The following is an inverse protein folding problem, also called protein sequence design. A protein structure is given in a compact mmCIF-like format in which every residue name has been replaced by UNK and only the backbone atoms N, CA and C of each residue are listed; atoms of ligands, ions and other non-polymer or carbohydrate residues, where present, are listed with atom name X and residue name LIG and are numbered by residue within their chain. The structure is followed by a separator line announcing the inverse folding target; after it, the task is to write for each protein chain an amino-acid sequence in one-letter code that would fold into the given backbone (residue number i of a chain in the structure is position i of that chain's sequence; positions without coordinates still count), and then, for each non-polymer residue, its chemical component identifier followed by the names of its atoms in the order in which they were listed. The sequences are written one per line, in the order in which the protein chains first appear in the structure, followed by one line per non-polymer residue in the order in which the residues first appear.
data_IF_522034772004
#
_entry.id   IF_522034772004
#
_cell.length_a   1.000
_cell.length_b   1.000
_cell.length_c   1.000
_cell.angle_alpha   90.00
_cell.angle_beta   90.00
_cell.angle_gamma   90.00
#
_symmetry.space_group_name_H-M   'P 1'
#
loop_
_entity.id
_entity.type
_entity.pdbx_description
1 polymer ?
#
# COMPACT_ATOMS: atom_id res chain seq x y z
N UNK A 1 5.77 2.08 9.43
CA UNK A 1 7.33 2.49 10.25
C UNK A 1 8.16 1.90 9.49
N UNK A 2 8.35 1.08 10.00
CA UNK A 2 9.82 0.09 9.48
C UNK A 2 9.75 0.19 7.57
N UNK A 3 9.00 0.02 7.28
CA UNK A 3 9.02 -0.03 5.63
C UNK A 3 8.87 0.76 5.23
N UNK A 4 8.59 2.40 5.56
CA UNK A 4 9.19 3.30 5.51
C UNK A 4 10.17 4.13 5.38
N UNK A 5 11.02 3.77 6.52
CA UNK A 5 12.27 3.89 6.86
C UNK A 5 13.12 3.47 5.76
N UNK A 6 13.33 2.00 5.56
CA UNK A 6 14.08 1.11 5.34
C UNK A 6 14.08 0.84 3.74
N UNK A 7 12.96 1.09 3.13
CA UNK A 7 12.17 0.51 1.88
C UNK A 7 13.34 1.67 1.00
N UNK A 8 13.45 2.24 0.56
CA UNK A 8 14.19 3.71 -0.10
C UNK A 8 16.05 3.01 0.19
N UNK A 9 16.34 3.24 1.69
CA UNK A 9 17.38 2.82 1.54
C UNK A 9 18.01 1.37 0.98
N UNK A 10 16.99 0.57 1.28
CA UNK A 10 17.56 -0.93 0.31
C UNK A 10 17.32 -0.93 -1.21
N UNK A 11 16.92 0.00 -1.94
CA UNK A 11 17.17 0.29 -3.47
C UNK A 11 18.67 0.66 -3.38
N UNK A 12 18.58 2.17 -2.93
CA UNK A 12 19.95 2.60 -2.83
C UNK A 12 21.25 2.11 -2.30
N UNK A 13 21.23 0.93 -1.47
CA UNK A 13 22.15 0.54 -1.15
C UNK A 13 21.95 -1.02 -0.98
N UNK A 14 21.80 -1.79 -2.33
CA UNK A 14 21.20 -3.42 -1.75
C UNK A 14 21.49 -4.41 -1.10
N UNK A 15 23.10 -4.07 -0.73
CA UNK A 15 23.91 -4.68 0.31
C UNK A 15 24.03 -4.46 1.79
N UNK A 16 23.02 -3.18 2.06
CA UNK A 16 23.22 -3.01 3.47
C UNK A 16 22.12 -3.77 3.86
N UNK A 17 22.75 -4.62 5.45
CA UNK A 17 22.22 -5.54 5.57
C UNK A 17 20.98 -5.19 7.14
N UNK A 18 21.48 -3.48 7.47
CA UNK A 18 19.93 -3.33 8.55
C UNK A 18 18.88 -2.82 7.53
N UNK A 19 18.81 -2.87 6.50
CA UNK A 19 17.92 -1.99 5.74
C UNK A 19 17.30 -3.33 5.52
N UNK A 20 18.03 -4.04 4.64
CA UNK A 20 17.38 -5.65 4.08
C UNK A 20 16.38 -6.57 5.11
N UNK A 21 17.39 -6.58 6.84
CA UNK A 21 17.15 -7.29 7.96
C UNK A 21 15.90 -6.66 8.36
N UNK A 22 15.67 -5.62 8.29
CA UNK A 22 14.16 -4.80 8.92
C UNK A 22 13.34 -5.19 8.25
N UNK A 23 13.44 -4.78 6.83
CA UNK A 23 12.19 -5.16 5.61
C UNK A 23 11.60 -6.77 5.85
N UNK A 24 12.99 -7.44 5.94
CA UNK A 24 12.69 -9.02 6.08
C UNK A 24 11.74 -9.61 7.25
N UNK A 25 12.29 -9.21 8.11
CA UNK A 25 11.02 -8.58 9.56
C UNK A 25 9.83 -8.20 9.58
N UNK A 26 10.34 -7.04 9.01
CA UNK A 26 8.84 -6.24 8.95
C UNK A 26 7.94 -7.43 8.01
N UNK A 27 8.55 -8.03 7.06
CA UNK A 27 7.47 -8.57 5.81
C UNK A 27 6.69 -9.91 6.79
N UNK A 28 7.93 -10.57 7.58
CA UNK A 28 7.97 -11.82 7.91
C UNK A 28 6.78 -11.44 9.35
N UNK A 29 6.30 -10.40 10.07
CA UNK A 29 5.42 -9.79 10.59
C UNK A 29 4.23 -9.25 9.87
N UNK A 30 4.54 -8.65 8.91
CA UNK A 30 2.85 -8.74 7.95
C UNK A 30 1.97 -9.22 7.34
N UNK A 31 3.07 -10.84 7.46
CA UNK A 31 2.60 -11.74 6.98
C UNK A 31 1.74 -12.89 7.92
N UNK A 32 2.80 -13.12 9.11
CA UNK A 32 2.21 -14.58 9.86
C UNK A 32 1.27 -14.54 11.01
N UNK A 33 0.46 -13.08 10.23
CA UNK A 33 -1.29 -12.81 11.23
C UNK A 33 -0.99 -12.60 12.90
N UNK A 34 0.04 -12.49 12.85
CA UNK A 34 0.48 -12.08 14.42
C UNK A 34 -0.09 -10.44 14.59
N UNK A 35 -0.34 -9.56 13.50
CA UNK A 35 -0.83 -8.45 13.96
C UNK A 35 -2.83 -7.89 13.26
N UNK A 36 -3.05 -9.76 13.10
CA UNK A 36 -4.43 -9.55 12.97
C UNK A 36 -5.44 -10.31 13.86
N UNK A 37 -4.07 -11.05 15.05
CA UNK A 37 -5.21 -11.88 15.85
C UNK A 37 -6.04 -10.63 16.70
N UNK A 38 -7.38 -11.39 16.83
CA UNK A 38 -8.38 -10.61 18.19
C UNK A 38 -8.78 -10.01 16.66
N UNK A 39 -8.80 -9.51 15.30
CA UNK A 39 -8.90 -8.39 14.72
C UNK A 39 -9.65 -9.43 13.43
N UNK A 40 -10.94 -8.64 13.11
CA UNK A 40 -11.22 -9.12 11.57
C UNK A 40 -10.39 -8.32 10.82
N UNK A 41 -10.51 -8.85 9.53
CA UNK A 41 -10.07 -7.95 8.58
C UNK A 41 -10.46 -8.21 6.94
N UNK A 42 -10.99 -7.24 6.16
CA UNK A 42 -10.92 -7.87 4.71
C UNK A 42 -9.65 -7.52 3.98
N UNK A 43 -9.34 -8.81 3.45
CA UNK A 43 -8.07 -8.64 2.33
C UNK A 43 -8.63 -8.13 1.35
N UNK A 44 -9.16 -7.11 0.93
CA UNK A 44 -10.09 -6.70 0.03
C UNK A 44 -9.55 -6.10 -1.56
N UNK A 45 -8.17 -5.93 -1.19
CA UNK A 45 -6.87 -5.54 -2.46
C UNK A 45 -6.41 -6.45 -2.62
N UNK A 46 -6.38 -7.69 -1.94
CA UNK A 46 -5.49 -8.55 -2.65
C UNK A 46 -5.78 -9.35 -3.92
N UNK A 47 -7.70 -10.44 -3.22
CA UNK A 47 -7.84 -10.44 -4.24
C UNK A 47 -8.88 -9.62 -5.12
N UNK A 48 -8.20 -8.55 -5.34
CA UNK A 48 -8.43 -7.87 -7.04
C UNK A 48 -7.24 -7.74 -7.74
N UNK A 49 -6.22 -7.63 -7.28
CA UNK A 49 -4.84 -7.98 -7.14
C UNK A 49 -4.98 -9.31 -8.26
N UNK A 50 -5.06 -10.00 -7.20
CA UNK A 50 -4.66 -11.54 -7.81
C UNK A 50 -5.36 -11.50 -9.14
N UNK A 51 -6.81 -11.57 -9.41
CA UNK A 51 -7.43 -11.16 -10.71
C UNK A 51 -6.29 -10.97 -11.83
N UNK A 52 -5.66 -9.64 -11.12
CA UNK A 52 -5.13 -8.66 -12.30
C UNK A 52 -3.72 -9.44 -12.34
N UNK A 53 -3.42 -10.31 -11.56
CA UNK A 53 -1.96 -11.28 -11.92
C UNK A 53 -2.16 -12.64 -12.73
N UNK A 54 -3.80 -13.04 -12.60
CA UNK A 54 -3.79 -14.35 -13.16
C UNK A 54 -4.04 -13.58 -14.66
N UNK A 55 -4.40 -12.50 -15.33
CA UNK A 55 -5.31 -12.27 -16.53
C UNK A 55 -3.59 -11.44 -17.12
N UNK A 56 -2.46 -10.60 -16.68
CA UNK A 56 -1.86 -10.12 -16.98
C UNK A 56 -0.60 -10.16 -16.61
N UNK A 57 -0.06 -11.34 -15.93
CA UNK A 57 0.97 -11.69 -15.37
C UNK A 57 1.97 -10.56 -14.42
N UNK A 58 1.27 -9.77 -13.81
CA UNK A 58 1.81 -8.66 -13.30
C UNK A 58 2.39 -9.15 -12.06
N UNK A 59 3.68 -8.76 -11.80
CA UNK A 59 4.23 -8.73 -10.21
C UNK A 59 3.61 -8.71 -9.12
N UNK A 60 3.17 -8.84 -8.59
CA UNK A 60 2.30 -8.98 -7.26
C UNK A 60 2.32 -7.76 -6.31
N UNK A 61 3.38 -7.30 -5.79
CA UNK A 61 3.78 -5.84 -5.40
C UNK A 61 3.42 -4.86 -5.75
N UNK A 62 3.40 -4.97 -7.06
CA UNK A 62 3.70 -4.30 -8.25
C UNK A 62 1.86 -2.88 -8.28
N UNK A 63 1.17 -4.37 -8.50
CA UNK A 63 -0.32 -4.08 -8.58
C UNK A 63 -0.84 -3.80 -7.14
N UNK A 64 -0.46 -4.33 -6.40
CA UNK A 64 -0.91 -3.99 -4.59
C UNK A 64 -0.28 -2.61 -5.05
N UNK A 65 0.67 -2.43 -5.18
CA UNK A 65 1.11 -0.93 -5.08
C UNK A 65 -0.04 0.42 -5.79
N UNK A 66 -0.18 0.38 -6.88
CA UNK A 66 -1.31 0.83 -7.82
C UNK A 66 -2.51 0.56 -7.23
N UNK A 67 -2.96 -0.32 -6.67
CA UNK A 67 -4.48 -0.81 -6.45
C UNK A 67 -4.80 -0.20 -4.78
N UNK A 68 -3.73 0.02 -4.01
CA UNK A 68 -4.18 0.42 -3.08
C UNK A 68 -4.46 1.78 -2.86
N UNK A 69 -3.45 2.62 -3.11
CA UNK A 69 -3.76 3.92 -2.62
C UNK A 69 -5.60 4.10 -3.43
N UNK A 70 -5.81 4.03 -4.98
CA UNK A 70 -7.33 4.05 -5.44
C UNK A 70 -8.40 3.20 -4.50
N UNK A 71 -7.45 2.06 -4.04
CA UNK A 71 -8.93 1.29 -3.01
C UNK A 71 -8.82 1.92 -1.56
N UNK A 72 -7.94 2.91 -1.44
CA UNK A 72 -8.45 3.51 -0.12
C UNK A 72 -9.15 4.68 -0.49
N UNK A 73 -8.95 5.75 -1.45
CA UNK A 73 -9.95 6.40 -1.72
C UNK A 73 -11.36 6.11 -2.16
N UNK A 74 -11.66 4.99 -2.40
CA UNK A 74 -12.81 4.23 -2.65
C UNK A 74 -13.43 4.14 -1.60
N UNK A 75 -12.32 3.73 -0.54
CA UNK A 75 -13.66 2.84 0.78
C UNK A 75 -13.54 4.34 1.59
N UNK A 76 -13.39 5.48 1.06
CA UNK A 76 -13.30 6.39 2.27
C UNK A 76 -14.22 7.31 2.58
N UNK A 77 -14.59 7.01 3.67
CA UNK A 77 -16.31 7.54 4.29
C UNK A 77 -15.74 7.76 5.48
N UNK A 78 -17.62 8.68 6.24
CA UNK A 78 -17.19 8.96 7.41
C UNK A 78 -17.10 8.20 8.03
N UNK A 79 -17.22 6.58 8.35
CA UNK A 79 -17.21 5.67 9.17
C UNK A 79 -15.73 5.32 9.38
N UNK A 80 -15.26 5.04 7.75
CA UNK A 80 -13.22 5.08 7.84
C UNK A 80 -12.78 5.83 8.07
N UNK A 81 -12.97 6.92 7.79
CA UNK A 81 -11.71 8.48 7.61
C UNK A 81 -10.81 8.63 9.31
N UNK A 82 -11.65 8.26 10.40
CA UNK A 82 -10.79 8.22 11.26
C UNK A 82 -9.62 7.28 11.40
N UNK A 83 -10.11 5.91 11.20
CA UNK A 83 -9.24 4.77 10.49
C UNK A 83 -7.59 5.27 10.43
N UNK A 84 -8.25 5.93 8.87
CA UNK A 84 -7.48 6.72 7.87
C UNK A 84 -6.49 7.81 8.19
N UNK A 85 -7.03 8.42 9.17
CA UNK A 85 -6.54 9.83 9.89
C UNK A 85 -5.08 9.78 10.87
N UNK A 86 -5.85 8.06 11.76
CA UNK A 86 -5.13 7.70 12.72
C UNK A 86 -3.35 7.47 11.85
N UNK A 87 -3.94 6.89 10.95
CA UNK A 87 -2.65 5.91 10.16
C UNK A 87 -1.81 7.61 9.61
N UNK A 88 -2.83 8.06 8.68
CA UNK A 88 -1.95 9.35 8.17
C UNK A 88 -1.46 10.03 9.46
N UNK A 89 -1.68 10.24 10.71
CA UNK A 89 -1.01 10.81 11.83
C UNK A 89 0.35 10.26 12.51
N UNK A 90 -0.11 8.87 12.23
CA UNK A 90 0.73 7.89 13.38
C UNK A 90 2.24 7.56 12.00
N UNK A 91 1.91 7.21 10.86
CA UNK A 91 2.64 6.77 10.12
C UNK A 91 3.70 8.10 9.25
N UNK A 92 2.82 9.00 8.81
CA UNK A 92 3.43 10.34 8.16
C UNK A 92 3.49 11.42 9.13
N UNK A 93 3.16 11.77 10.24
CA UNK A 93 3.41 13.11 11.29
C UNK A 93 2.03 13.73 10.50
N UNK A 94 0.98 13.70 10.03
CA UNK A 94 0.24 14.65 9.38
C UNK A 94 -0.42 15.35 10.56
N UNK A 95 -0.29 16.27 10.90
CA UNK A 95 -0.85 17.52 11.60
C UNK A 95 -2.49 17.84 11.58
N UNK A 96 -3.56 17.54 10.42
CA UNK A 96 -4.31 18.00 10.23
C UNK A 96 -5.46 17.35 11.00
N UNK A 97 -6.26 18.11 11.87
CA UNK A 97 -7.02 17.60 12.98
C UNK A 97 -8.44 16.89 12.63
N UNK A 98 -8.81 17.61 11.35
CA UNK A 98 -9.73 17.30 9.96
C UNK A 98 -9.82 15.79 9.71
N UNK A 99 -10.66 14.55 10.49
CA UNK A 99 -10.39 13.28 10.39
C UNK A 99 -10.36 12.76 8.56
N UNK A 100 -11.47 13.41 7.63
CA UNK A 100 -11.84 13.18 6.09
C UNK A 100 -10.41 13.67 5.63
N UNK A 101 -10.02 15.04 6.11
CA UNK A 101 -8.90 15.96 5.46
C UNK A 101 -7.12 15.38 5.76
N UNK A 102 -7.02 14.80 6.89
CA UNK A 102 -5.70 13.81 7.20
C UNK A 102 -5.65 12.30 6.44
N UNK A 103 -7.25 11.69 6.34
CA UNK A 103 -7.31 10.86 5.63
C UNK A 103 -6.34 10.66 4.19
N UNK A 104 -7.31 11.80 3.62
CA UNK A 104 -7.16 11.91 2.23
C UNK A 104 -5.46 12.31 1.83
N UNK A 105 -4.55 13.49 3.44
CA UNK A 105 -3.31 13.75 2.98
C UNK A 105 -2.50 12.13 3.32
N UNK A 106 -2.90 11.67 3.91
CA UNK A 106 -2.01 10.11 3.94
C UNK A 106 -2.38 9.56 2.58
N UNK A 107 -3.29 9.21 2.45
CA UNK A 107 -3.58 8.46 0.85
C UNK A 107 -2.60 9.14 -0.03
N UNK A 108 -2.52 10.24 -0.39
CA UNK A 108 -1.60 11.03 -1.22
C UNK A 108 0.21 10.81 -0.55
N UNK A 109 0.51 10.40 1.21
CA UNK A 109 1.78 10.14 1.04
C UNK A 109 1.76 8.58 0.63
N UNK A 110 1.01 8.00 0.59
CA UNK A 110 0.51 6.53 0.15
C UNK A 110 1.48 6.51 -1.29
N UNK A 111 0.69 7.30 -2.04
CA UNK A 111 1.39 7.45 -3.43
C UNK A 111 2.50 7.81 -3.49
N UNK A 112 2.49 8.88 -2.91
CA UNK A 112 4.29 9.87 -2.82
C UNK A 112 5.51 8.53 -2.42
N UNK A 113 4.92 7.88 -1.61
CA UNK A 113 6.09 7.22 -1.28
C UNK A 113 6.15 5.79 -2.36
N UNK A 114 5.27 5.36 -2.93
CA UNK A 114 5.32 4.48 -3.88
C UNK A 114 6.21 4.75 -4.99
N UNK A 115 6.20 6.25 -5.48
CA UNK A 115 6.75 6.95 -6.46
C UNK A 115 8.49 6.82 -6.16
N UNK A 116 8.56 7.92 -4.83
CA UNK A 116 9.98 7.46 -4.53
C UNK A 116 10.63 6.04 -4.49
N UNK A 117 9.91 4.96 -4.57
CA UNK A 117 10.15 3.49 -4.75
C UNK A 117 10.78 3.14 -6.48
N UNK A 118 9.93 3.75 -6.81
CA UNK A 118 9.66 3.85 -8.05
C UNK A 118 9.08 3.00 -8.77
N UNK A 119 7.69 2.82 -8.13
CA UNK A 119 6.51 2.30 -8.54
C UNK A 119 5.63 3.00 -9.16
N UNK A 120 5.10 2.05 -10.67
CA UNK A 120 4.17 2.84 -11.31
C UNK A 120 3.02 3.38 -10.30
N UNK A 121 2.46 4.07 -11.22
CA UNK A 121 0.92 4.76 -10.38
C UNK A 121 -0.11 4.32 -10.89
N UNK A 122 -0.22 4.23 -11.88
CA UNK A 122 -1.39 3.50 -12.50
C UNK A 122 -1.01 2.21 -13.63
N UNK A 123 -2.06 1.43 -14.01
CA UNK A 123 -2.17 0.03 -14.20
C UNK A 123 -2.20 -0.12 -16.16
N UNK A 124 -2.30 1.63 -16.85
CA UNK A 124 -1.99 1.71 -18.07
C UNK A 124 -0.16 1.88 -18.12
N UNK A 125 0.13 2.36 -17.12
CA UNK A 125 2.12 2.60 -17.51
C UNK A 125 2.57 0.79 -17.19
N UNK A 126 1.74 0.32 -16.82
CA UNK A 126 2.37 -1.57 -16.91
C UNK A 126 1.46 -2.00 -17.75
N UNK A 127 0.50 -1.20 -19.12
CA UNK A 127 0.90 -1.79 -20.28
C UNK A 127 -0.78 -2.62 -20.27
N UNK A 128 -1.45 -2.71 -19.20
CA UNK A 128 -2.98 -3.21 -18.41
C UNK A 128 -4.05 -1.75 -18.76
N UNK A 129 -4.63 -2.77 -19.91
CA UNK A 129 -5.56 -1.65 -20.04
C UNK A 129 -6.89 -2.06 -19.58
N UNK A 130 -8.52 -1.73 -19.82
CA UNK A 130 -9.82 -2.21 -19.37
C UNK A 130 -9.99 -3.44 -20.41
N UNK A 131 -9.75 -4.04 -21.47
CA UNK A 131 -10.03 -4.82 -22.26
C UNK A 131 -10.82 -6.21 -21.81
N UNK A 132 -10.23 -6.65 -20.62
CA UNK A 132 -10.49 -7.66 -19.99
C UNK A 132 -11.59 -7.90 -18.71
N UNK A 133 -11.53 -6.37 -18.40
CA UNK A 133 -12.21 -5.87 -17.07
C UNK A 133 -13.79 -6.61 -17.38
N UNK A 134 -14.69 -6.63 -17.73
CA UNK A 134 -15.51 -7.49 -17.70
C UNK A 134 -15.82 -8.63 -17.43
N UNK A 135 -14.38 -9.48 -17.88
CA UNK A 135 -14.19 -10.99 -17.56
C UNK A 135 -13.63 -11.50 -16.21
N UNK A 136 -13.29 -10.04 -15.23
CA UNK A 136 -12.71 -10.21 -14.45
C UNK A 136 -13.62 -10.12 -13.20
#
# INVERSE_FOLDING_TARGET
MTVIRYARRAIDEPENYEARSNLMWASTIGLNHLLTVGKGGAWSVHPIEHVLSAYYDITHGVGLAILTPSWMEYVLSDKTAPRFARFARDVFGIEEQNDRKAAKLGIEKVKEFNKTLGMPETLSEVGITDEKFDEM
#
